data_IF_402116636183
#
_entry.id   IF_402116636183
#
_cell.length_a   1.000
_cell.length_b   1.000
_cell.length_c   1.000
_cell.angle_alpha   90.00
_cell.angle_beta   90.00
_cell.angle_gamma   90.00
#
_symmetry.space_group_name_H-M   'P 1'
#
loop_
_entity.id
_entity.type
_entity.pdbx_description
1 polymer ?
#
# COMPACT_ATOMS: atom_id res chain seq x y z
N UNK A 1 -4.37 15.15 -13.69
CA UNK A 1 -4.03 15.87 -13.06
C UNK A 1 -3.41 15.25 -11.85
N UNK A 2 -1.91 15.66 -11.19
CA UNK A 2 -1.96 14.82 -10.24
C UNK A 2 -1.84 15.56 -8.53
N UNK A 3 -2.55 14.55 -7.64
CA UNK A 3 -2.83 15.78 -6.47
C UNK A 3 -1.64 14.91 -5.34
N UNK A 4 -0.87 15.82 -4.62
CA UNK A 4 -0.42 15.29 -3.35
C UNK A 4 -0.85 15.72 -2.35
N UNK A 5 -1.00 14.98 -1.21
CA UNK A 5 -1.13 14.94 0.04
C UNK A 5 0.24 15.45 0.80
N UNK A 6 -0.21 16.75 0.91
CA UNK A 6 0.95 17.84 2.33
C UNK A 6 0.56 17.61 3.45
N UNK A 7 1.00 16.99 4.48
CA UNK A 7 0.87 17.12 5.97
C UNK A 7 1.31 18.73 6.21
N UNK A 8 0.91 19.25 7.03
CA UNK A 8 1.03 20.33 7.81
C UNK A 8 2.31 20.34 8.98
N UNK A 9 3.48 20.92 9.18
CA UNK A 9 4.60 20.42 10.07
C UNK A 9 4.02 20.66 11.44
N UNK A 10 3.14 21.41 11.80
CA UNK A 10 2.40 21.14 12.82
C UNK A 10 1.78 20.39 13.18
N UNK A 11 0.83 19.65 12.49
CA UNK A 11 0.57 18.20 12.33
C UNK A 11 1.12 16.93 12.55
N UNK A 12 2.34 17.01 11.93
CA UNK A 12 3.34 16.14 12.36
C UNK A 12 4.08 15.98 13.52
N UNK A 13 4.85 17.86 14.25
CA UNK A 13 4.30 17.34 15.80
C UNK A 13 3.26 17.31 16.95
N UNK A 14 2.11 17.43 16.20
CA UNK A 14 1.34 16.79 17.56
C UNK A 14 0.89 15.18 16.89
N UNK A 15 1.09 14.40 15.91
CA UNK A 15 0.92 13.41 15.57
C UNK A 15 2.33 12.51 16.83
N UNK A 16 3.45 13.14 16.44
CA UNK A 16 4.60 12.69 17.68
C UNK A 16 4.48 12.68 18.93
N UNK A 17 3.60 13.70 19.46
CA UNK A 17 3.05 13.94 20.84
C UNK A 17 2.08 13.49 21.46
N UNK A 18 0.78 12.53 20.70
CA UNK A 18 -0.40 12.34 21.21
C UNK A 18 -0.44 10.56 20.70
N UNK A 19 0.63 9.76 20.14
CA UNK A 19 0.77 9.02 19.88
C UNK A 19 1.03 7.62 21.20
N UNK A 20 1.44 8.35 22.65
CA UNK A 20 2.01 7.73 23.91
C UNK A 20 0.55 7.53 24.73
N UNK A 21 -0.69 7.64 24.58
CA UNK A 21 -1.47 7.99 25.83
C UNK A 21 -3.54 7.52 24.94
N UNK A 22 -3.96 8.04 23.73
CA UNK A 22 -4.68 7.86 23.28
C UNK A 22 -5.29 6.43 22.46
N UNK A 23 -6.35 5.73 22.82
CA UNK A 23 -6.91 4.84 21.76
C UNK A 23 -7.91 5.08 20.44
N UNK A 24 -8.51 6.10 21.12
CA UNK A 24 -9.39 6.72 20.28
C UNK A 24 -9.06 7.52 18.70
N UNK A 25 -7.61 7.97 19.10
CA UNK A 25 -7.09 8.87 18.29
C UNK A 25 -6.88 7.86 17.01
N UNK A 26 -5.95 6.53 17.61
CA UNK A 26 -5.87 5.54 16.58
C UNK A 26 -6.85 5.43 15.41
N UNK A 27 -8.23 4.98 15.98
CA UNK A 27 -9.13 4.93 15.46
C UNK A 27 -9.88 6.30 14.50
N UNK A 28 -9.13 7.48 14.49
CA UNK A 28 -9.39 8.56 13.70
C UNK A 28 -8.36 8.46 12.87
N UNK A 29 -7.16 7.92 13.12
CA UNK A 29 -6.20 7.79 11.50
C UNK A 29 -6.48 6.54 10.73
N UNK A 30 -7.33 5.27 11.42
CA UNK A 30 -7.37 4.64 10.55
C UNK A 30 -9.24 5.17 9.55
N UNK A 31 -10.22 5.78 10.19
CA UNK A 31 -11.19 6.83 9.42
C UNK A 31 -10.74 7.48 8.36
N UNK A 32 -9.37 7.95 8.89
CA UNK A 32 -9.15 9.34 7.96
C UNK A 32 -7.87 8.95 6.69
N UNK A 33 -7.98 7.19 6.65
CA UNK A 33 -6.99 6.53 5.89
C UNK A 33 -8.43 6.12 4.83
N UNK A 34 -9.14 4.66 5.47
CA UNK A 34 -10.33 4.39 5.02
C UNK A 34 -11.21 5.31 4.19
N UNK A 35 -11.39 6.71 4.21
CA UNK A 35 -12.16 7.64 4.07
C UNK A 35 -11.31 8.36 2.61
N UNK A 36 -9.88 8.37 2.47
CA UNK A 36 -9.07 8.56 1.62
C UNK A 36 -9.06 7.51 0.17
N UNK A 37 -9.32 6.28 0.77
CA UNK A 37 -8.94 5.02 -0.27
C UNK A 37 -10.52 4.93 -0.82
N UNK A 38 -11.07 5.52 -0.11
CA UNK A 38 -12.41 4.91 -0.38
C UNK A 38 -13.14 6.16 -1.97
N UNK A 39 -12.50 7.15 -1.83
CA UNK A 39 -12.71 8.98 -2.52
C UNK A 39 -11.72 9.22 -3.02
N UNK A 40 -11.48 9.34 -3.87
CA UNK A 40 -9.79 9.54 -5.06
C UNK A 40 -10.37 11.24 -5.59
N UNK A 41 -11.75 11.83 -5.27
CA UNK A 41 -12.23 13.32 -6.18
C UNK A 41 -12.87 13.87 -4.64
N UNK A 42 -12.76 14.37 -3.22
CA UNK A 42 -12.87 15.77 -2.45
C UNK A 42 -13.00 16.68 -3.24
N UNK A 43 -14.57 16.78 -4.20
CA UNK A 43 -14.84 18.35 -4.56
C UNK A 43 -15.42 19.31 -3.48
N UNK A 44 -14.57 19.98 -2.79
CA UNK A 44 -14.38 20.41 -1.56
C UNK A 44 -13.74 20.52 -0.45
N UNK A 45 -13.30 21.79 -0.12
CA UNK A 45 -12.18 21.68 1.05
C UNK A 45 -13.28 20.85 2.49
N UNK A 46 -13.10 19.88 2.81
CA UNK A 46 -13.44 18.79 4.28
C UNK A 46 -12.57 19.95 5.15
N UNK A 47 -13.77 20.32 5.97
CA UNK A 47 -13.46 21.11 7.09
C UNK A 47 -14.23 20.52 8.37
N UNK A 48 -13.10 19.81 8.79
CA UNK A 48 -12.79 19.03 10.13
C UNK A 48 -12.92 20.23 10.87
N UNK A 49 -14.13 20.10 12.32
CA UNK A 49 -14.02 20.91 13.11
C UNK A 49 -12.76 21.61 13.54
N UNK A 50 -12.28 22.92 14.31
CA UNK A 50 -11.13 23.13 15.66
C UNK A 50 -9.79 23.37 14.65
N UNK A 51 -9.06 22.41 14.27
CA UNK A 51 -7.76 22.08 13.82
C UNK A 51 -7.50 21.38 12.30
N UNK A 52 -6.78 22.34 11.42
CA UNK A 52 -7.08 22.04 10.25
C UNK A 52 -5.40 20.90 9.99
N UNK A 53 -5.73 20.00 9.63
CA UNK A 53 -4.58 19.20 9.81
C UNK A 53 -4.26 18.83 8.33
N UNK A 54 -4.41 19.23 7.34
CA UNK A 54 -4.10 18.80 5.83
C UNK A 54 -4.63 20.04 4.44
N UNK A 55 -4.05 19.86 3.90
CA UNK A 55 -3.91 20.97 2.45
C UNK A 55 -4.39 20.09 1.38
N UNK A 56 -4.98 20.13 0.21
CA UNK A 56 -5.03 19.81 -1.17
C UNK A 56 -4.87 20.56 -2.22
N UNK A 57 -3.41 20.41 -2.64
CA UNK A 57 -3.04 21.27 -3.60
C UNK A 57 -2.67 21.16 -5.23
N UNK A 58 -3.68 21.39 -5.89
CA UNK A 58 -3.39 21.00 -7.51
C UNK A 58 -2.22 21.57 -8.10
N UNK A 59 -1.32 20.14 -8.57
CA UNK A 59 0.18 20.60 -9.31
C UNK A 59 0.05 21.76 -10.00
N UNK A 60 0.15 23.02 -10.30
CA UNK A 60 0.44 23.96 -10.98
C UNK A 60 1.48 23.72 -11.74
N UNK A 61 1.57 23.09 -13.24
CA UNK A 61 2.56 22.87 -14.15
C UNK A 61 3.31 24.31 -14.80
N UNK A 62 4.44 24.54 -13.62
CA UNK A 62 5.35 25.94 -13.92
C UNK A 62 5.48 25.52 -15.78
N UNK A 63 5.52 26.16 -16.30
CA UNK A 63 6.17 26.06 -17.67
C UNK A 63 7.28 27.24 -17.57
N UNK A 64 8.42 26.88 -17.85
CA UNK A 64 9.40 27.31 -17.58
C UNK A 64 10.04 27.96 -19.39
N UNK A 65 9.55 29.00 -19.79
CA UNK A 65 9.71 29.64 -21.14
C UNK A 65 10.94 30.20 -20.68
N UNK A 66 12.29 29.69 -20.86
CA UNK A 66 12.89 29.73 -21.26
C UNK A 66 13.40 30.22 -22.86
N UNK A 67 13.74 31.83 -22.37
CA UNK A 67 13.97 33.04 -23.84
C UNK A 67 15.14 33.00 -24.53
N UNK A 68 14.42 32.29 -25.92
CA UNK A 68 15.78 32.45 -26.88
C UNK A 68 15.97 33.70 -26.97
N UNK A 69 17.49 33.56 -26.41
CA UNK A 69 18.41 34.99 -27.05
C UNK A 69 19.49 34.49 -28.64
N UNK A 70 19.26 35.30 -29.53
CA UNK A 70 19.61 35.02 -30.73
C UNK A 70 21.15 35.37 -30.64
N UNK A 71 22.02 34.94 -31.86
CA UNK A 71 23.44 34.79 -32.19
C UNK A 71 23.44 35.72 -33.18
N UNK A 72 24.76 36.05 -33.06
CA UNK A 72 25.66 36.76 -34.16
C UNK A 72 27.07 36.70 -33.82
N UNK A 73 28.10 36.95 -34.50
CA UNK A 73 29.37 36.51 -34.65
C UNK A 73 30.05 37.47 -35.08
N UNK A 74 31.85 37.20 -34.57
CA UNK A 74 32.55 37.57 -34.84
C UNK A 74 33.84 37.20 -34.23
N UNK A 75 35.22 36.40 -34.64
CA UNK A 75 36.23 36.69 -35.57
C UNK A 75 37.32 36.00 -35.25
N UNK A 76 38.22 34.82 -35.49
CA UNK A 76 39.70 34.68 -35.98
C UNK A 76 40.50 35.08 -35.03
N UNK A 77 41.48 34.20 -34.71
CA UNK A 77 42.93 33.70 -34.67
C UNK A 77 43.36 32.85 -34.11
N UNK A 78 43.60 31.69 -34.82
CA UNK A 78 45.20 31.36 -34.99
C UNK A 78 46.17 31.24 -34.56
N UNK A 79 46.77 29.99 -33.46
CA UNK A 79 48.00 29.87 -34.10
C UNK A 79 48.56 28.40 -33.63
N UNK A 80 49.81 27.24 -33.93
CA UNK A 80 50.29 26.27 -33.96
C UNK A 80 50.18 25.31 -32.54
N UNK A 81 50.29 23.93 -32.58
CA UNK A 81 51.41 23.00 -33.12
C UNK A 81 51.54 22.15 -32.35
N UNK A 82 51.91 20.53 -32.17
CA UNK A 82 52.87 20.06 -33.21
C UNK A 82 53.01 18.58 -32.94
N UNK A 83 52.83 17.78 -33.86
CA UNK A 83 53.27 16.42 -34.38
C UNK A 83 53.54 15.71 -33.05
N UNK A 84 53.23 14.52 -32.55
CA UNK A 84 52.38 12.91 -33.73
C UNK A 84 51.24 12.37 -32.87
N UNK A 85 50.90 11.13 -32.85
CA UNK A 85 50.93 10.18 -34.40
C UNK A 85 50.38 8.66 -34.15
N UNK A 86 50.82 7.34 -35.20
CA UNK A 86 50.28 6.28 -35.19
C UNK A 86 49.38 6.20 -35.80
N UNK A 87 49.38 5.16 -36.81
CA UNK A 87 47.69 4.17 -37.84
C UNK A 87 47.48 3.34 -36.53
N UNK A 88 46.23 2.89 -37.14
CA UNK A 88 45.64 3.37 -38.14
C UNK A 88 44.25 2.20 -38.41
N UNK A 89 43.17 2.38 -39.17
CA UNK A 89 41.68 1.47 -39.74
C UNK A 89 41.33 1.17 -38.86
N UNK A 90 40.00 1.71 -39.19
CA UNK A 90 39.28 1.96 -40.37
C UNK A 90 38.16 1.38 -40.90
N UNK A 91 36.89 1.22 -40.54
CA UNK A 91 35.79 0.87 -40.67
C UNK A 91 34.75 2.46 -40.32
N UNK A 92 33.96 2.99 -42.29
CA UNK A 92 33.10 3.77 -42.26
C UNK A 92 31.96 3.24 -42.28
N UNK A 93 31.03 3.74 -40.80
CA UNK A 93 29.67 3.37 -41.58
C UNK A 93 28.78 4.82 -42.17
N UNK A 94 28.50 4.48 -42.70
CA UNK A 94 27.76 6.09 -43.54
C UNK A 94 26.78 6.91 -42.60
N UNK A 95 26.56 7.36 -42.28
CA UNK A 95 25.19 9.03 -41.53
C UNK A 95 24.59 8.80 -43.00
N UNK A 96 23.12 8.37 -43.07
CA UNK A 96 22.17 8.41 -44.07
C UNK A 96 21.50 9.82 -43.39
N UNK A 97 21.37 10.71 -43.98
CA UNK A 97 20.77 12.36 -43.79
C UNK A 97 19.01 12.10 -43.02
N UNK A 98 19.11 13.09 -41.89
CA UNK A 98 17.62 12.73 -41.65
C UNK A 98 16.91 13.23 -42.26
N UNK A 99 15.95 13.04 -43.34
CA UNK A 99 14.95 13.94 -43.86
C UNK A 99 13.85 14.88 -42.93
N UNK A 100 13.98 15.70 -42.75
CA UNK A 100 12.84 16.50 -41.89
C UNK A 100 11.30 16.39 -42.74
N UNK A 101 10.21 15.51 -42.31
CA UNK A 101 8.87 15.43 -42.45
C UNK A 101 8.50 15.87 -41.34
N UNK A 102 7.13 16.68 -41.64
CA UNK A 102 6.23 17.61 -40.68
C UNK A 102 5.45 16.57 -39.85
N UNK A 103 5.02 16.99 -38.96
CA UNK A 103 4.24 16.35 -37.76
C UNK A 103 2.98 15.99 -38.61
N UNK A 104 2.13 15.64 -38.03
CA UNK A 104 0.52 14.98 -37.81
C UNK A 104 0.29 14.07 -36.85
N UNK A 105 -0.55 14.69 -35.65
CA UNK A 105 -0.36 13.83 -34.16
C UNK A 105 -1.30 12.68 -34.39
N UNK A 106 -0.90 11.99 -33.88
CA UNK A 106 -1.99 10.58 -32.62
C UNK A 106 -0.59 10.42 -32.05
N UNK A 107 -1.21 9.45 -31.32
CA UNK A 107 -0.61 9.91 -29.68
C UNK A 107 0.66 8.59 -29.30
N UNK A 108 1.01 9.24 -28.26
CA UNK A 108 2.49 8.44 -27.78
C UNK A 108 1.86 7.59 -27.13
N UNK A 109 1.57 6.15 -27.75
CA UNK A 109 1.87 4.58 -27.94
C UNK A 109 3.15 4.99 -27.10
N UNK A 110 3.18 4.28 -25.87
CA UNK A 110 4.83 3.83 -25.39
C UNK A 110 4.57 2.20 -26.00
N UNK A 111 5.45 2.24 -27.05
CA UNK A 111 6.10 1.30 -27.85
C UNK A 111 6.58 0.48 -26.83
N UNK A 112 5.60 -0.46 -25.83
CA UNK A 112 6.52 -1.61 -25.17
C UNK A 112 7.16 -2.45 -26.46
N UNK A 113 8.21 -2.21 -26.49
CA UNK A 113 8.79 -3.47 -27.28
C UNK A 113 8.69 -4.37 -26.61
N UNK A 114 8.92 -5.29 -27.63
CA UNK A 114 8.37 -7.00 -27.25
C UNK A 114 9.33 -7.43 -26.65
N UNK A 115 8.97 -7.58 -24.87
CA UNK A 115 10.14 -8.11 -24.35
C UNK A 115 10.23 -10.08 -24.37
N UNK A 116 11.01 -10.11 -25.48
CA UNK A 116 10.98 -11.28 -26.19
C UNK A 116 10.95 -12.16 -25.40
N UNK A 117 10.74 -13.39 -25.24
CA UNK A 117 10.50 -14.24 -23.85
C UNK A 117 11.52 -15.24 -23.54
N UNK A 118 12.84 -14.49 -24.44
CA UNK A 118 14.21 -15.32 -24.42
C UNK A 118 14.94 -15.51 -23.05
N UNK A 119 14.45 -14.89 -22.07
CA UNK A 119 14.68 -15.04 -20.94
C UNK A 119 14.47 -14.25 -19.80
N UNK A 120 13.41 -14.31 -19.13
CA UNK A 120 12.32 -13.47 -17.95
C UNK A 120 13.73 -13.97 -16.81
N UNK A 121 13.94 -14.82 -16.67
CA UNK A 121 15.27 -15.08 -15.81
C UNK A 121 16.01 -14.24 -15.09
N UNK A 122 16.49 -13.49 -16.80
CA UNK A 122 17.55 -12.64 -16.80
C UNK A 122 16.63 -11.16 -16.27
N UNK A 123 16.05 -10.85 -16.46
CA UNK A 123 14.94 -9.79 -16.45
C UNK A 123 14.71 -9.55 -15.12
N UNK A 124 14.17 -10.86 -14.19
CA UNK A 124 13.97 -10.59 -12.65
C UNK A 124 15.42 -10.87 -11.91
N UNK A 125 16.21 -11.16 -12.89
CA UNK A 125 17.78 -11.09 -11.51
C UNK A 125 17.89 -9.63 -12.40
N UNK A 126 18.00 -9.02 -13.32
CA UNK A 126 18.18 -7.44 -13.52
C UNK A 126 17.56 -5.99 -12.56
N UNK A 127 16.65 -6.82 -12.11
CA UNK A 127 15.61 -5.71 -11.26
C UNK A 127 16.64 -5.29 -9.61
N UNK A 128 16.44 -4.06 -9.50
CA UNK A 128 16.89 -3.45 -8.24
C UNK A 128 16.16 -4.01 -6.97
N UNK A 129 16.75 -4.81 -6.02
CA UNK A 129 16.33 -5.22 -5.10
C UNK A 129 16.81 -4.61 -3.05
N UNK A 130 16.28 -4.00 -2.56
CA UNK A 130 16.07 -2.97 -1.30
C UNK A 130 17.31 -1.74 -1.84
N UNK A 131 16.54 -0.98 -2.88
CA UNK A 131 16.70 0.25 -3.59
C UNK A 131 16.31 1.33 -2.52
N UNK A 132 17.56 2.69 -2.39
CA UNK A 132 17.10 3.20 -1.40
C UNK A 132 17.73 3.31 -0.23
N UNK A 133 17.89 4.07 1.04
CA UNK A 133 18.51 3.54 2.48
C UNK A 133 17.28 3.26 2.95
N UNK A 134 17.67 2.19 3.88
CA UNK A 134 17.05 1.15 4.70
C UNK A 134 16.79 1.77 6.29
N UNK A 135 15.38 1.79 7.15
CA UNK A 135 15.62 1.64 8.22
C UNK A 135 16.36 0.99 8.97
N UNK A 136 17.40 1.21 10.16
CA UNK A 136 17.66 0.18 11.39
C UNK A 136 17.07 -0.22 11.85
N UNK A 137 17.08 -1.53 12.53
CA UNK A 137 16.69 -2.14 13.52
C UNK A 137 17.12 -2.59 14.61
N UNK A 138 17.10 -2.62 15.73
CA UNK A 138 17.57 -3.22 16.46
C UNK A 138 16.70 -4.59 17.44
N UNK A 139 17.07 -5.64 16.85
CA UNK A 139 15.66 -6.47 17.44
C UNK A 139 16.17 -6.76 19.03
N UNK A 140 17.06 -6.52 19.98
CA UNK A 140 17.51 -6.63 21.46
C UNK A 140 16.67 -5.50 22.10
N UNK A 141 16.80 -4.46 21.78
CA UNK A 141 15.61 -2.80 22.30
C UNK A 141 14.40 -3.28 21.68
N UNK A 142 14.12 -4.00 20.67
CA UNK A 142 12.33 -3.96 20.72
C UNK A 142 11.64 -4.46 21.97
N UNK A 143 10.05 -3.92 21.91
CA UNK A 143 9.19 -4.25 22.97
C UNK A 143 9.17 -5.37 23.04
N UNK A 144 8.60 -5.95 24.60
CA UNK A 144 8.24 -7.35 24.90
C UNK A 144 6.75 -7.81 24.06
N UNK A 145 5.80 -7.13 23.68
CA UNK A 145 4.28 -7.23 23.10
C UNK A 145 5.13 -6.82 21.68
N UNK A 146 4.63 -7.69 20.85
CA UNK A 146 4.49 -7.72 19.09
C UNK A 146 3.32 -6.81 18.87
N UNK A 147 2.54 -6.58 19.43
CA UNK A 147 1.70 -5.83 18.45
C UNK A 147 1.84 -4.49 18.85
N UNK A 148 3.15 -3.50 19.94
CA UNK A 148 3.56 -2.43 20.07
C UNK A 148 4.62 -1.98 18.86
N UNK A 149 5.15 -3.14 18.86
CA UNK A 149 6.79 -3.46 17.91
C UNK A 149 5.95 -2.97 16.06
N UNK A 150 4.38 -3.85 16.20
CA UNK A 150 4.01 -3.66 14.85
C UNK A 150 2.81 -1.97 14.72
N UNK A 151 2.83 -1.62 15.69
CA UNK A 151 2.16 -0.35 15.71
C UNK A 151 3.23 0.94 15.47
N UNK A 152 4.72 0.47 16.05
CA UNK A 152 5.87 1.63 15.91
C UNK A 152 6.05 1.39 14.32
N UNK A 153 6.53 0.10 13.88
CA UNK A 153 6.37 -0.39 12.54
C UNK A 153 5.61 0.12 11.73
N UNK A 154 3.81 0.06 11.62
CA UNK A 154 3.01 0.32 10.86
C UNK A 154 3.08 2.54 11.00
N UNK A 155 3.27 3.00 12.13
CA UNK A 155 3.62 4.35 11.71
C UNK A 155 4.86 4.92 11.43
N UNK A 156 5.65 3.88 11.13
CA UNK A 156 7.46 4.16 10.38
C UNK A 156 6.81 4.25 8.99
N UNK A 157 6.06 2.78 8.51
CA UNK A 157 5.25 2.92 6.93
C UNK A 157 4.47 4.08 6.97
N UNK A 158 3.79 4.40 7.39
CA UNK A 158 2.82 5.86 7.21
C UNK A 158 3.40 6.87 7.21
N UNK A 159 5.07 7.40 7.52
CA UNK A 159 5.54 8.67 7.67
C UNK A 159 6.67 8.36 6.94
N UNK A 160 7.09 6.68 6.01
CA UNK A 160 7.74 6.79 5.17
C UNK A 160 6.94 6.91 3.55
N UNK A 161 5.60 6.82 3.52
CA UNK A 161 4.85 7.07 2.43
C UNK A 161 4.67 5.80 2.01
N UNK A 162 4.35 4.65 2.64
CA UNK A 162 4.02 3.45 2.27
C UNK A 162 2.43 3.41 1.60
N UNK A 163 2.26 3.28 0.42
CA UNK A 163 1.09 3.16 0.19
C UNK A 163 -0.18 2.13 1.08
N UNK A 164 -0.89 2.73 1.59
CA UNK A 164 -2.44 1.95 2.08
C UNK A 164 -1.67 0.76 2.91
N UNK A 165 -0.57 1.29 3.91
CA UNK A 165 -0.20 0.49 4.97
C UNK A 165 -0.30 -0.22 6.05
N UNK A 166 -1.57 -0.47 5.94
CA UNK A 166 -2.70 -1.10 6.70
C UNK A 166 -3.23 -2.06 5.87
N UNK A 167 -3.19 -2.03 4.45
CA UNK A 167 -3.50 -3.00 3.77
C UNK A 167 -2.81 -4.39 4.21
N UNK A 168 -3.20 -6.05 3.89
CA UNK A 168 -2.37 -6.92 4.18
C UNK A 168 -2.85 -8.25 3.29
N UNK A 169 -2.30 -8.92 3.32
CA UNK A 169 -2.81 -10.02 2.84
C UNK A 169 -3.46 -11.85 3.49
N UNK A 170 -4.35 -11.43 3.64
CA UNK A 170 -4.74 -12.69 4.61
C UNK A 170 -5.00 -14.24 3.93
N UNK A 171 -4.69 -15.37 4.36
CA UNK A 171 -4.14 -16.43 4.08
C UNK A 171 -5.45 -17.13 4.83
N UNK A 172 -5.63 -18.29 4.67
CA UNK A 172 -7.03 -18.94 4.60
C UNK A 172 -7.08 -20.42 4.34
N UNK A 173 -7.69 -21.14 5.15
CA UNK A 173 -7.48 -22.63 4.41
C UNK A 173 -9.00 -23.41 4.18
N UNK A 174 -8.99 -23.96 2.79
CA UNK A 174 -10.36 -24.87 2.90
C UNK A 174 -10.72 -25.93 3.46
N UNK A 175 -11.63 -26.67 4.13
CA UNK A 175 -12.31 -27.87 4.39
C UNK A 175 -11.90 -28.96 3.72
N UNK A 176 -11.38 -28.37 2.40
CA UNK A 176 -10.52 -29.83 1.37
C UNK A 176 -9.11 -29.89 1.89
N UNK A 177 -8.29 -28.51 2.86
CA UNK A 177 -6.66 -28.60 2.81
C UNK A 177 -6.44 -27.45 1.74
N UNK A 178 -7.48 -26.61 0.94
CA UNK A 178 -6.77 -25.90 0.11
C UNK A 178 -6.71 -24.66 0.41
N UNK A 179 -5.35 -23.93 0.28
CA UNK A 179 -4.47 -22.75 1.08
C UNK A 179 -5.29 -21.68 -0.05
N UNK A 180 -5.82 -20.76 0.71
CA UNK A 180 -6.41 -19.42 -0.34
C UNK A 180 -5.53 -18.35 0.29
N UNK A 181 -5.80 -16.97 -0.08
CA UNK A 181 -4.92 -15.68 -0.12
C UNK A 181 -5.68 -14.69 -0.45
N UNK A 182 -5.58 -13.37 -0.41
CA UNK A 182 -6.33 -12.23 -0.98
C UNK A 182 -6.02 -11.04 0.33
N UNK A 183 -5.74 -9.87 -0.73
CA UNK A 183 -5.39 -8.38 0.12
C UNK A 183 -7.38 -8.36 1.23
N UNK A 184 -6.83 -7.48 2.07
CA UNK A 184 -7.73 -7.40 2.95
C UNK A 184 -6.97 -6.02 3.97
N UNK A 185 -8.10 -5.06 4.31
CA UNK A 185 -7.88 -3.82 5.47
C UNK A 185 -7.62 -4.24 6.36
N UNK A 186 -6.68 -4.09 6.98
CA UNK A 186 -6.59 -3.94 9.11
C UNK A 186 -7.56 -3.30 9.41
N UNK A 187 -8.32 -3.24 10.32
CA UNK A 187 -8.98 -2.66 11.15
C UNK A 187 -8.99 -1.77 12.23
N UNK A 188 -7.94 -2.85 13.17
CA UNK A 188 -7.29 -2.47 14.52
C UNK A 188 -6.62 -3.25 14.77
N UNK A 189 -5.68 -3.03 15.91
CA UNK A 189 -4.82 -3.87 16.44
C UNK A 189 -5.10 -3.63 17.81
N UNK A 190 -5.34 -4.68 18.86
CA UNK A 190 -5.29 -4.27 20.29
C UNK A 190 -4.65 -5.97 20.73
N UNK A 191 -4.28 -5.91 22.54
CA UNK A 191 -4.26 -6.87 22.81
C UNK A 191 -5.25 -8.07 22.28
N UNK A 192 -6.03 -8.31 22.27
CA UNK A 192 -6.66 -9.52 21.92
C UNK A 192 -6.31 -9.90 20.72
N UNK A 193 -5.44 -9.12 19.57
CA UNK A 193 -5.13 -9.15 18.21
C UNK A 193 -5.77 -8.43 17.58
N UNK A 194 -5.03 -8.93 16.11
CA UNK A 194 -5.52 -7.92 15.06
C UNK A 194 -6.69 -8.33 14.39
N UNK A 195 -7.45 -6.88 13.94
CA UNK A 195 -8.68 -7.35 13.78
C UNK A 195 -8.84 -7.18 11.90
N UNK A 196 -9.82 -8.11 11.50
CA UNK A 196 -10.21 -7.71 9.48
C UNK A 196 -11.55 -7.97 9.62
N UNK A 197 -12.80 -7.29 8.51
CA UNK A 197 -14.21 -7.39 8.76
C UNK A 197 -13.88 -8.20 7.39
N UNK A 198 -15.29 -9.09 7.15
CA UNK A 198 -15.18 -9.95 6.35
C UNK A 198 -16.92 -10.17 6.41
N UNK A 199 -17.27 -10.45 5.02
CA UNK A 199 -18.82 -11.31 5.17
C UNK A 199 -18.14 -12.64 5.49
N UNK A 200 -19.68 -13.22 6.30
CA UNK A 200 -19.40 -15.13 6.66
C UNK A 200 -19.77 -15.98 5.80
N UNK A 201 -20.69 -15.79 4.67
CA UNK A 201 -20.91 -16.17 3.91
C UNK A 201 -19.60 -16.46 2.52
N UNK A 202 -18.77 -15.24 2.44
CA UNK A 202 -17.55 -15.51 1.26
C UNK A 202 -16.91 -16.42 1.70
N UNK A 203 -15.91 -17.31 1.21
CA UNK A 203 -15.48 -18.04 0.49
C UNK A 203 -13.95 -17.90 1.81
N UNK A 204 -14.24 -16.72 2.09
CA UNK A 204 -12.64 -16.69 3.41
C UNK A 204 -13.41 -17.15 4.62
N UNK A 205 -14.79 -16.43 4.57
CA UNK A 205 -15.46 -17.08 5.63
C UNK A 205 -15.73 -18.40 5.89
N UNK A 206 -16.17 -19.06 5.27
CA UNK A 206 -16.47 -20.35 5.10
C UNK A 206 -15.29 -20.96 5.22
N UNK A 207 -14.06 -20.77 5.28
CA UNK A 207 -12.36 -21.34 5.37
C UNK A 207 -12.66 -21.12 6.76
N UNK A 208 -13.11 -19.77 7.29
CA UNK A 208 -12.75 -19.56 9.05
C UNK A 208 -13.47 -19.99 9.82
N UNK A 209 -14.83 -20.64 8.78
CA UNK A 209 -15.75 -20.97 9.85
C UNK A 209 -15.69 -23.02 10.24
N UNK A 210 -14.57 -23.38 9.15
CA UNK A 210 -14.15 -25.16 9.44
C UNK A 210 -12.83 -24.86 10.02
N UNK A 211 -12.33 -24.24 9.97
CA UNK A 211 -10.47 -23.81 9.97
C UNK A 211 -10.51 -22.52 10.68
N UNK A 212 -10.63 -22.65 11.95
CA UNK A 212 -10.33 -20.84 12.67
C UNK A 212 -9.49 -20.80 12.83
N UNK A 213 -8.38 -20.84 11.56
CA UNK A 213 -7.09 -20.15 11.88
C UNK A 213 -6.64 -19.28 10.61
N UNK A 214 -5.45 -18.24 10.47
CA UNK A 214 -5.69 -17.63 9.98
C UNK A 214 -3.85 -17.38 9.92
N UNK A 215 -3.22 -17.15 8.37
CA UNK A 215 -1.92 -15.93 8.49
C UNK A 215 -2.18 -14.54 7.81
N UNK A 216 -1.62 -13.48 8.48
CA UNK A 216 -1.69 -11.93 8.25
C UNK A 216 -0.41 -11.67 7.19
N UNK A 217 -0.06 -11.39 6.20
CA UNK A 217 1.26 -10.63 5.86
C UNK A 217 1.33 -9.25 5.22
N UNK A 218 1.92 -8.25 5.76
CA UNK A 218 2.07 -7.06 5.69
C UNK A 218 3.70 -6.87 4.82
N UNK A 219 3.50 -6.03 3.78
CA UNK A 219 5.03 -6.28 3.10
C UNK A 219 4.98 -4.67 2.62
N UNK A 220 5.84 -4.06 3.40
CA UNK A 220 6.46 -2.52 2.98
C UNK A 220 7.27 -2.00 2.35
N UNK A 221 7.37 -2.30 1.05
CA UNK A 221 8.43 -2.09 0.25
C UNK A 221 9.65 -1.32 0.17
N UNK A 222 8.74 0.22 0.56
CA UNK A 222 9.46 1.19 0.95
C UNK A 222 10.63 1.42 2.36
N UNK A 223 9.89 0.34 3.05
CA UNK A 223 11.57 0.37 3.66
C UNK A 223 12.24 -1.01 3.98
N UNK A 224 11.69 -1.60 2.86
CA UNK A 224 11.89 -3.43 2.82
C UNK A 224 11.53 -4.02 3.84
N UNK A 225 10.43 -3.91 4.46
CA UNK A 225 9.76 -4.75 5.86
C UNK A 225 9.03 -5.51 5.65
N UNK A 226 8.89 -6.67 6.30
CA UNK A 226 7.64 -7.59 6.24
C UNK A 226 6.90 -8.15 7.72
N UNK A 227 6.25 -7.97 7.97
CA UNK A 227 5.17 -8.89 9.54
C UNK A 227 4.58 -10.19 8.72
N UNK A 228 4.73 -10.89 9.16
CA UNK A 228 3.60 -12.20 9.46
C UNK A 228 3.01 -12.44 10.42
N UNK A 229 1.57 -12.38 10.74
CA UNK A 229 1.09 -12.53 11.79
C UNK A 229 0.43 -14.26 11.47
N UNK A 230 0.23 -15.64 12.70
CA UNK A 230 -0.47 -15.93 12.75
C UNK A 230 -0.79 -16.57 13.78
N UNK A 231 -2.12 -17.19 13.94
CA UNK A 231 -2.99 -17.66 15.22
C UNK A 231 -4.30 -18.38 14.96
N UNK A 232 -4.91 -18.69 15.71
CA UNK A 232 -6.69 -18.66 15.30
C UNK A 232 -7.44 -17.65 15.39
N UNK A 233 -7.96 -17.67 14.86
CA UNK A 233 -9.28 -16.64 14.28
C UNK A 233 -10.85 -16.57 15.15
N UNK A 234 -11.18 -15.21 16.02
CA UNK A 234 -12.81 -15.59 16.55
C UNK A 234 -13.45 -14.44 15.94
N UNK A 235 -14.43 -14.67 15.32
CA UNK A 235 -15.58 -13.67 15.41
C UNK A 235 -15.75 -12.72 16.58
N UNK A 236 -15.90 -11.10 16.65
CA UNK A 236 -15.84 -10.28 17.47
C UNK A 236 -17.66 -10.36 17.77
N UNK A 237 -18.28 -9.63 18.65
CA UNK A 237 -19.20 -9.59 19.19
C UNK A 237 -20.23 -9.15 17.73
N UNK A 238 -21.73 -9.53 17.70
CA UNK A 238 -22.63 -8.75 16.95
C UNK A 238 -22.65 -7.29 16.65
N UNK A 239 -22.84 -6.85 18.13
CA UNK A 239 -22.65 -5.49 18.68
C UNK A 239 -21.33 -4.89 18.00
N UNK A 240 -19.84 -5.34 17.95
CA UNK A 240 -18.94 -4.92 17.39
C UNK A 240 -18.80 -5.02 15.77
N UNK A 241 -19.52 -6.19 15.46
CA UNK A 241 -19.35 -6.36 13.74
C UNK A 241 -20.56 -5.33 13.48
N UNK A 242 -21.66 -4.92 13.79
CA UNK A 242 -22.46 -3.80 13.34
C UNK A 242 -21.87 -2.36 13.85
N UNK A 243 -20.80 -1.96 14.70
CA UNK A 243 -20.31 -0.83 14.98
C UNK A 243 -19.34 -1.19 13.96
N UNK A 244 -18.32 -1.99 13.41
CA UNK A 244 -17.80 -1.54 11.95
C UNK A 244 -18.05 -1.58 10.88
N UNK A 245 -19.11 -2.21 10.63
CA UNK A 245 -20.18 -1.86 9.30
C UNK A 245 -21.02 -0.66 9.55
N UNK A 246 -21.19 0.05 10.40
CA UNK A 246 -21.83 1.42 10.39
C UNK A 246 -20.70 2.25 10.08
N UNK A 247 -19.34 2.29 10.33
CA UNK A 247 -18.62 2.92 10.38
C UNK A 247 -18.01 3.22 8.62
N UNK A 248 -18.47 2.50 8.08
CA UNK A 248 -18.41 2.03 7.00
C UNK A 248 -18.78 3.31 6.03
N UNK A 249 -17.68 3.55 4.84
CA UNK A 249 -18.70 4.49 3.84
C UNK A 249 -19.90 3.97 3.14
N UNK A 250 -20.71 4.77 2.58
CA UNK A 250 -22.23 4.49 2.14
C UNK A 250 -21.39 3.40 0.60
N UNK A 251 -20.87 3.70 -0.03
CA UNK A 251 -20.24 2.37 -0.86
C UNK A 251 -19.72 1.48 -0.33
N UNK A 252 -18.91 1.61 0.84
CA UNK A 252 -18.62 0.54 1.09
C UNK A 252 -19.28 -0.61 2.13
N UNK A 253 -20.61 0.52 2.38
CA UNK A 253 -21.95 -0.75 3.26
C UNK A 253 -22.73 -1.41 1.62
N UNK A 254 -22.81 -0.53 0.70
CA UNK A 254 -23.74 -1.21 -0.60
C UNK A 254 -23.17 -2.04 -1.03
N UNK A 255 -21.19 -2.05 -1.30
CA UNK A 255 -20.66 -3.11 -2.02
C UNK A 255 -20.80 -4.78 -1.04
N UNK A 256 -21.11 -4.47 -0.03
CA UNK A 256 -21.36 -5.71 1.63
C UNK A 256 -22.76 -5.83 1.34
N UNK A 257 -23.69 -5.32 0.87
CA UNK A 257 -25.20 -5.71 1.09
C UNK A 257 -25.67 -5.82 -0.22
N UNK A 258 -24.96 -5.61 -1.21
CA UNK A 258 -24.74 -6.99 -2.41
C UNK A 258 -25.36 -8.43 -2.68
N UNK A 259 -24.02 -8.66 -1.44
CA UNK A 259 -23.99 -10.23 -0.88
C UNK A 259 -23.88 -11.07 -2.22
N UNK A 260 -23.05 -10.90 -3.16
CA UNK A 260 -22.59 -11.57 -3.83
C UNK A 260 -21.02 -11.95 -4.06
N UNK A 261 -20.31 -11.68 -3.23
CA UNK A 261 -19.02 -11.73 -3.55
C UNK A 261 -18.02 -13.17 -3.38
N UNK A 262 -17.79 -13.22 -4.51
CA UNK A 262 -16.68 -14.33 -5.02
C UNK A 262 -17.95 -15.02 -5.78
N UNK A 263 -19.23 -14.60 -6.56
CA UNK A 263 -19.98 -15.48 -7.16
C UNK A 263 -19.25 -15.00 -8.96
N UNK A 264 -19.73 -15.92 -9.61
CA UNK A 264 -19.76 -15.57 -10.86
C UNK A 264 -20.72 -13.69 -11.59
N UNK A 265 -20.00 -13.21 -12.09
CA UNK A 265 -20.96 -12.09 -12.48
C UNK A 265 -21.27 -12.20 -14.21
N UNK A 266 -22.27 -12.42 -14.45
CA UNK A 266 -22.71 -12.88 -15.97
C UNK A 266 -23.13 -11.27 -16.66
N UNK A 267 -23.25 -10.10 -15.91
CA UNK A 267 -22.99 -8.78 -16.83
C UNK A 267 -22.66 -7.76 -16.23
N UNK A 268 -21.58 -7.13 -16.46
CA UNK A 268 -21.26 -5.55 -15.75
C UNK A 268 -22.68 -5.12 -15.42
N UNK A 269 -23.53 -4.73 -16.26
CA UNK A 269 -24.55 -3.86 -15.80
C UNK A 269 -25.66 -4.90 -14.74
N UNK A 270 -25.28 -5.72 -14.24
CA UNK A 270 -26.24 -6.54 -12.83
C UNK A 270 -24.95 -6.17 -11.78
N UNK A 271 -23.83 -5.76 -11.74
CA UNK A 271 -22.80 -4.66 -10.40
C UNK A 271 -23.56 -3.74 -10.26
N UNK A 272 -23.66 -2.71 -11.20
CA UNK A 272 -24.10 -1.64 -11.50
C UNK A 272 -25.61 -1.40 -10.64
N UNK A 273 -26.16 -2.15 -11.67
CA UNK A 273 -27.82 -1.53 -10.89
C UNK A 273 -27.91 -2.17 -9.61
N UNK A 274 -27.18 -3.39 -9.29
CA UNK A 274 -27.53 -3.68 -7.65
C UNK A 274 -26.66 -3.02 -6.75
N UNK A 275 -25.79 -2.21 -7.27
CA UNK A 275 -24.80 -1.21 -6.67
C UNK A 275 -25.71 -0.27 -6.07
N UNK A 276 -26.35 0.53 -7.31
CA UNK A 276 -27.26 1.48 -7.34
C UNK A 276 -28.09 1.18 -5.81
N UNK A 277 -28.91 0.00 -6.17
CA UNK A 277 -30.08 -0.41 -5.55
C UNK A 277 -29.56 -0.23 -4.08
N UNK A 278 -28.33 -0.92 -3.46
CA UNK A 278 -27.70 -1.02 -2.45
C UNK A 278 -27.84 -0.05 -1.67
N UNK A 279 -27.15 0.84 -2.55
CA UNK A 279 -26.62 2.69 -1.91
C UNK A 279 -27.72 3.03 -1.76
N UNK A 280 -28.83 3.55 -2.36
CA UNK A 280 -30.12 3.80 -2.04
C UNK A 280 -30.81 3.74 -0.78
N UNK A 281 -30.69 2.17 -0.80
CA UNK A 281 -31.28 1.30 0.16
C UNK A 281 -30.24 1.72 1.75
N UNK A 282 -29.07 1.86 1.52
CA UNK A 282 -28.18 2.59 2.59
C UNK A 282 -28.13 3.81 2.84
N UNK A 283 -28.25 4.28 2.04
CA UNK A 283 -28.79 6.47 2.51
C UNK A 283 -30.51 6.47 2.63
N UNK A 284 -31.35 5.53 2.94
CA UNK A 284 -32.61 5.48 3.10
C UNK A 284 -33.09 4.70 4.17
N UNK A 285 -31.81 3.47 4.27
CA UNK A 285 -31.82 3.11 6.29
C UNK A 285 -30.38 3.26 6.53
N UNK A 286 -29.97 3.96 7.46
CA UNK A 286 -28.53 5.00 8.03
C UNK A 286 -28.25 3.80 8.79
N UNK A 287 -28.90 3.08 9.67
CA UNK A 287 -28.81 2.09 10.52
C UNK A 287 -29.09 0.80 10.11
N UNK A 288 -29.17 0.68 8.91
CA UNK A 288 -28.87 -1.06 7.97
C UNK A 288 -27.50 -1.37 8.26
N UNK A 289 -27.72 -2.56 8.95
CA UNK A 289 -26.33 -3.54 8.71
C UNK A 289 -26.41 -4.86 8.23
N UNK A 290 -25.92 -5.41 7.57
CA UNK A 290 -25.77 -6.38 6.79
C UNK A 290 -25.67 -7.31 8.00
N UNK A 291 -26.26 -8.93 7.91
CA UNK A 291 -26.30 -9.74 8.96
C UNK A 291 -25.20 -10.81 9.36
N UNK A 292 -24.79 -11.08 8.44
CA UNK A 292 -23.37 -11.92 7.68
C UNK A 292 -22.13 -11.12 7.93
N UNK A 293 -22.17 -9.53 8.07
CA UNK A 293 -20.58 -8.47 8.42
C UNK A 293 -20.45 -9.39 9.33
N UNK A 294 -19.02 -9.63 9.81
CA UNK A 294 -18.57 -10.27 10.91
C UNK A 294 -17.22 -9.64 10.74
N UNK A 295 -16.86 -8.61 11.81
CA UNK A 295 -15.64 -8.31 12.73
C UNK A 295 -14.68 -9.73 13.10
N UNK A 296 -13.87 -10.22 12.72
CA UNK A 296 -13.05 -11.21 12.95
C UNK A 296 -11.38 -10.70 13.76
N UNK A 297 -11.14 -11.55 14.64
CA UNK A 297 -9.62 -10.80 15.40
C UNK A 297 -8.92 -12.17 15.04
N UNK A 298 -7.67 -12.24 14.65
CA UNK A 298 -6.29 -13.11 15.27
C UNK A 298 -5.85 -12.77 16.03
N UNK A 299 -6.02 -13.69 16.82
CA UNK A 299 -5.33 -14.30 18.40
C UNK A 299 -4.26 -14.69 18.28
N UNK A 300 -2.79 -13.57 17.84
CA UNK A 300 -1.85 -14.48 17.29
C UNK A 300 -1.09 -15.35 18.23
N UNK A 301 -0.91 -16.10 18.29
CA UNK A 301 -0.02 -17.07 18.62
C UNK A 301 1.30 -16.74 17.78
N UNK A 302 1.93 -16.20 16.69
CA UNK A 302 3.13 -16.23 16.28
C UNK A 302 3.40 -14.70 15.64
N UNK A 303 4.42 -14.14 15.64
CA UNK A 303 4.42 -12.65 14.94
C UNK A 303 5.82 -12.80 14.86
N UNK A 304 6.27 -13.00 13.13
CA UNK A 304 7.65 -12.29 13.00
C UNK A 304 7.95 -11.29 12.07
N UNK A 305 8.80 -10.52 12.40
CA UNK A 305 9.34 -8.84 11.94
C UNK A 305 10.51 -9.22 11.19
N UNK A 306 10.38 -8.97 9.75
CA UNK A 306 11.71 -9.27 8.68
C UNK A 306 12.09 -8.02 8.44
N UNK A 307 13.32 -7.59 8.65
CA UNK A 307 13.72 -6.34 8.09
C UNK A 307 14.93 -7.15 7.21
N UNK A 308 14.88 -5.94 5.77
CA UNK A 308 16.14 -6.52 4.76
C UNK A 308 17.02 -5.68 5.54
N UNK A 309 18.38 -6.63 4.66
CA UNK A 309 19.73 -5.97 5.21
C UNK A 309 20.60 -6.07 3.92
N UNK A 310 21.48 -5.41 3.17
CA UNK A 310 21.90 -4.79 1.75
C UNK A 310 23.00 -5.77 1.72
N UNK A 311 23.30 -6.49 2.66
CA UNK A 311 24.47 -7.66 2.79
C UNK A 311 23.44 -9.35 2.93
N UNK A 312 22.52 -9.12 2.51
CA UNK A 312 21.45 -10.24 2.93
C UNK A 312 21.97 -10.85 4.39
N UNK A 313 21.97 -10.54 5.26
CA UNK A 313 21.97 -10.38 6.92
C UNK A 313 20.72 -10.22 7.41
N UNK A 314 19.72 -10.64 6.79
CA UNK A 314 18.32 -10.08 7.33
C UNK A 314 18.13 -10.36 8.60
N UNK A 315 17.12 -9.53 9.37
CA UNK A 315 17.03 -9.17 10.92
C UNK A 315 15.70 -10.12 10.57
N UNK A 316 15.82 -11.23 11.62
CA UNK A 316 14.08 -11.96 11.79
C UNK A 316 14.26 -11.76 12.74
N UNK A 317 12.83 -10.80 13.70
CA UNK A 317 12.39 -11.24 15.15
C UNK A 317 11.56 -11.78 15.55
N UNK A 318 11.15 -12.92 15.90
CA UNK A 318 9.86 -13.78 16.09
C UNK A 318 9.40 -14.05 17.27
N UNK A 319 8.26 -13.16 17.76
CA UNK A 319 7.58 -13.45 19.15
C UNK A 319 6.69 -14.69 18.66
N UNK A 320 6.54 -15.71 19.94
CA UNK A 320 5.76 -16.67 20.61
C UNK A 320 4.75 -16.59 21.48
N UNK A 321 3.78 -16.66 21.56
CA UNK A 321 2.67 -16.70 22.88
C UNK A 321 3.17 -18.18 23.47
N UNK A 322 3.16 -17.74 24.90
CA UNK A 322 3.51 -18.97 25.73
C UNK A 322 2.28 -18.52 27.09
N UNK A 323 0.93 -19.02 27.08
CA UNK A 323 -0.12 -18.51 27.66
C UNK A 323 -0.52 -17.40 27.51
N UNK A 324 -0.29 -16.52 28.97
CA UNK A 324 -0.72 -15.19 28.51
C UNK A 324 0.78 -14.67 28.11
N UNK A 325 2.16 -15.08 28.30
CA UNK A 325 3.46 -14.13 27.78
C UNK A 325 3.48 -14.41 27.02
N UNK A 326 4.96 -13.77 26.19
CA UNK A 326 5.40 -13.61 24.71
C UNK A 326 6.68 -13.69 25.25
N UNK A 327 7.43 -15.18 24.49
CA UNK A 327 8.61 -14.56 24.42
C UNK A 327 9.25 -14.48 23.20
N UNK A 328 10.26 -14.08 22.92
CA UNK A 328 10.61 -13.29 21.59
C UNK A 328 12.45 -14.04 21.54
N UNK A 329 12.52 -14.29 20.29
CA UNK A 329 14.25 -14.58 19.81
C UNK A 329 14.35 -14.46 18.34
N UNK A 330 15.59 -14.10 17.87
CA UNK A 330 16.53 -14.27 16.58
C UNK A 330 16.17 -15.60 15.69
N UNK A 331 15.66 -15.51 14.84
CA UNK A 331 15.66 -16.50 13.35
C UNK A 331 16.71 -16.31 12.41
N UNK A 332 17.20 -16.94 12.33
CA UNK A 332 18.45 -17.29 10.56
C UNK A 332 17.76 -16.30 9.49
N UNK A 333 18.29 -15.79 8.87
CA UNK A 333 17.85 -15.18 7.79
C UNK A 333 17.26 -15.83 6.99
#
# INVERSE_FOLDING_TARGET
MTYGIVWEPRALAVAQKYAAEDRDRIQQVFRAVDLLADNPRPTGALTVGGSGIYRIQAASTVSSTRSTTERSPSRSSTSAGTVDGGRAVGVRRRIVGARRSRATGRGRGVVVEDIGTTDVRQYLRGLAVFAGELPDFDPDAAPERPEVLFLDWLTGAVEAGVREPHAMTLSTVGADGTPSARVLLLKNVDRRGWQFAAGAASPKGRDLAVNPVAALSFHWPEQARQVRVTGPVAPESPEDSAADFLARSPGSRAEALVGHQSRPLPDVRELERATELALERVEREPGLVVPEWTLYTVRAERVEFWQADKQRRHIRLCYERRGEEWTRGRLWP
#
